data_IF_119471701515
#
_entry.id   IF_119471701515
#
_cell.length_a   1.000
_cell.length_b   1.000
_cell.length_c   1.000
_cell.angle_alpha   90.00
_cell.angle_beta   90.00
_cell.angle_gamma   90.00
#
_symmetry.space_group_name_H-M   'P 1'
#
loop_
_entity.id
_entity.type
_entity.pdbx_description
1 polymer ?
#
# COMPACT_ATOMS: atom_id res chain seq x y z
N UNK A 1 -10.58 7.20 -28.62
CA UNK A 1 -11.41 6.54 -27.76
C UNK A 1 -12.06 7.56 -26.99
N UNK A 2 -13.39 7.24 -27.26
CA UNK A 2 -14.73 7.98 -26.71
C UNK A 2 -14.49 7.98 -25.40
N UNK A 3 -14.68 9.39 -24.91
CA UNK A 3 -14.49 9.90 -23.52
C UNK A 3 -15.25 8.83 -22.29
N UNK A 4 -16.37 8.15 -22.79
CA UNK A 4 -17.16 6.48 -22.59
C UNK A 4 -16.73 5.49 -21.94
N UNK A 5 -15.55 5.43 -22.67
CA UNK A 5 -14.71 4.28 -22.51
C UNK A 5 -13.75 4.51 -21.06
N UNK A 6 -13.67 5.44 -20.56
CA UNK A 6 -12.55 5.78 -19.73
C UNK A 6 -13.20 5.44 -18.20
N UNK A 7 -14.12 6.03 -17.82
CA UNK A 7 -14.27 5.11 -16.28
C UNK A 7 -14.05 3.18 -16.47
N UNK A 8 -14.77 2.71 -17.42
CA UNK A 8 -14.51 1.70 -17.46
C UNK A 8 -13.42 0.71 -17.75
N UNK A 9 -12.37 1.41 -18.72
CA UNK A 9 -10.89 1.07 -18.42
C UNK A 9 -10.63 1.51 -16.97
N UNK A 10 -10.33 2.68 -16.46
CA UNK A 10 -10.29 2.98 -14.97
C UNK A 10 -10.57 1.87 -14.09
N UNK A 11 -11.74 1.39 -14.14
CA UNK A 11 -12.70 0.07 -13.48
C UNK A 11 -11.77 -0.66 -13.41
N UNK A 12 -11.40 -1.25 -14.67
CA UNK A 12 -11.13 -2.43 -14.71
C UNK A 12 -9.38 -2.66 -14.23
N UNK A 13 -8.88 -1.35 -14.08
CA UNK A 13 -7.04 -1.22 -13.94
C UNK A 13 -7.74 -1.17 -12.38
N UNK A 14 -8.05 -0.42 -11.77
CA UNK A 14 -8.59 -0.52 -10.05
C UNK A 14 -9.17 -2.12 -9.87
N UNK A 15 -9.72 -2.82 -10.32
CA UNK A 15 -9.86 -4.24 -10.46
C UNK A 15 -9.20 -4.90 -10.19
N UNK A 16 -7.99 -4.87 -11.14
CA UNK A 16 -6.46 -5.47 -11.18
C UNK A 16 -5.65 -5.45 -9.97
N UNK A 17 -5.66 -3.92 -9.61
CA UNK A 17 -5.11 -3.69 -8.35
C UNK A 17 -5.55 -4.91 -7.11
N UNK A 18 -6.99 -4.81 -6.53
CA UNK A 18 -7.74 -4.90 -5.63
C UNK A 18 -7.81 -6.37 -5.79
N UNK A 19 -7.67 -6.79 -6.83
CA UNK A 19 -7.43 -8.58 -7.43
C UNK A 19 -6.24 -8.75 -6.28
N UNK A 20 -4.51 -8.35 -6.91
CA UNK A 20 -3.13 -8.62 -6.80
C UNK A 20 -3.19 -8.63 -4.76
N UNK A 21 -3.97 -7.84 -4.68
CA UNK A 21 -3.88 -7.18 -3.17
C UNK A 21 -4.36 -8.35 -2.71
N UNK A 22 -5.80 -9.07 -2.94
CA UNK A 22 -6.16 -9.72 -2.41
C UNK A 22 -5.70 -11.64 -2.79
N UNK A 23 -4.66 -11.28 -3.91
CA UNK A 23 -3.76 -12.51 -4.19
C UNK A 23 -2.34 -12.77 -3.19
N UNK A 24 -2.11 -11.66 -2.76
CA UNK A 24 -1.01 -11.30 -1.53
C UNK A 24 -1.48 -11.55 -0.64
N UNK A 25 -2.60 -11.29 0.25
CA UNK A 25 -3.06 -11.71 0.98
C UNK A 25 -3.61 -12.96 1.10
N UNK A 26 -3.96 -13.68 0.69
CA UNK A 26 -4.04 -15.03 0.45
C UNK A 26 -2.67 -16.18 0.30
N UNK A 27 -2.07 -15.63 -0.54
CA UNK A 27 -0.65 -16.18 -0.49
C UNK A 27 0.71 -15.79 0.62
N UNK A 28 0.17 -15.19 0.85
CA UNK A 28 1.14 -14.93 2.52
C UNK A 28 1.33 -15.63 2.76
N UNK A 29 1.21 -17.24 3.09
CA UNK A 29 2.02 -18.41 3.62
C UNK A 29 3.00 -19.04 2.64
N UNK A 30 3.61 -18.69 1.48
CA UNK A 30 4.08 -19.54 0.68
C UNK A 30 5.56 -19.06 0.08
N UNK A 31 5.33 -18.03 -1.04
CA UNK A 31 6.40 -17.05 -1.72
C UNK A 31 6.20 -15.96 -1.20
N UNK A 32 7.73 -15.42 -0.28
CA UNK A 32 7.87 -14.50 -0.06
C UNK A 32 8.46 -13.84 -1.46
N UNK A 33 7.79 -12.29 -1.89
CA UNK A 33 7.74 -11.56 -2.98
C UNK A 33 9.71 -11.33 -2.66
N UNK A 34 9.95 -11.08 -3.99
CA UNK A 34 11.71 -10.96 -3.88
C UNK A 34 11.83 -9.72 -3.75
N UNK A 35 10.81 -8.92 -3.61
CA UNK A 35 11.05 -7.22 -3.17
C UNK A 35 11.22 -7.45 -1.37
N UNK A 36 10.85 -8.33 -0.62
CA UNK A 36 11.05 -8.34 0.72
C UNK A 36 12.20 -8.27 1.26
N UNK A 37 13.37 -9.41 0.53
CA UNK A 37 14.82 -9.33 0.87
C UNK A 37 15.43 -8.25 1.10
N UNK A 38 14.64 -7.09 1.24
CA UNK A 38 15.06 -5.06 1.41
C UNK A 38 14.75 -5.00 2.94
N UNK A 39 13.86 -4.90 2.96
CA UNK A 39 12.76 -4.47 4.15
C UNK A 39 12.59 -5.28 5.39
N UNK A 40 14.28 -5.32 6.63
CA UNK A 40 13.48 -5.44 7.63
C UNK A 40 13.12 -4.69 8.09
N UNK A 41 10.94 -4.47 7.83
CA UNK A 41 10.44 -4.46 8.42
C UNK A 41 9.70 -4.67 9.65
N UNK A 42 9.78 -4.93 10.79
CA UNK A 42 9.25 -5.55 11.72
C UNK A 42 7.67 -5.60 11.85
N UNK A 43 6.72 -4.92 11.71
CA UNK A 43 5.50 -4.36 10.77
C UNK A 43 5.39 -5.58 10.15
N UNK A 44 4.34 -7.11 10.60
CA UNK A 44 3.63 -8.03 9.19
C UNK A 44 2.16 -7.13 9.09
N UNK A 45 1.69 -6.66 7.70
CA UNK A 45 0.52 -6.21 7.83
C UNK A 45 -0.61 -7.53 8.59
N UNK A 46 -1.50 -6.74 8.74
CA UNK A 46 -2.92 -7.52 9.28
C UNK A 46 -3.55 -8.14 8.27
N UNK A 47 -3.27 -9.41 7.87
CA UNK A 47 -4.34 -10.03 7.24
C UNK A 47 -5.54 -9.42 6.66
N UNK A 48 -6.17 -9.57 7.74
CA UNK A 48 -7.68 -9.32 8.00
C UNK A 48 -7.89 -7.46 7.15
N UNK A 49 -7.03 -6.61 7.39
CA UNK A 49 -6.80 -5.13 6.99
C UNK A 49 -6.66 -5.20 5.63
N UNK A 50 -5.44 -6.17 5.21
CA UNK A 50 -5.31 -6.38 3.79
C UNK A 50 -6.52 -7.05 2.86
N UNK A 51 -7.47 -8.04 3.39
CA UNK A 51 -8.59 -8.41 2.70
C UNK A 51 -9.63 -7.19 2.83
N UNK A 52 -9.83 -6.70 3.95
CA UNK A 52 -10.89 -5.25 3.50
C UNK A 52 -10.45 -4.46 2.44
N UNK A 53 -9.49 -4.12 2.75
CA UNK A 53 -8.77 -3.20 1.45
C UNK A 53 -8.65 -3.38 0.16
N UNK A 54 -8.47 -4.70 -0.62
CA UNK A 54 -9.11 -5.34 -1.11
C UNK A 54 -10.22 -5.56 -1.49
N UNK A 55 -10.94 -6.27 -0.72
CA UNK A 55 -12.50 -6.14 -0.74
C UNK A 55 -13.16 -4.51 -0.81
N UNK A 56 -12.39 -3.83 -0.40
CA UNK A 56 -13.46 -2.57 -0.86
C UNK A 56 -13.04 -1.71 -1.97
N UNK A 57 -11.58 -2.64 -2.54
CA UNK A 57 -11.29 -1.69 -3.94
C UNK A 57 -12.26 -2.40 -5.06
N UNK A 58 -12.28 -3.52 -4.69
CA UNK A 58 -13.05 -4.34 -6.09
C UNK A 58 -14.42 -3.97 -5.71
N UNK A 59 -14.59 -3.83 -4.53
CA UNK A 59 -16.89 -2.80 -4.58
C UNK A 59 -16.76 -1.38 -5.70
N UNK A 60 -15.39 -0.83 -4.88
CA UNK A 60 -15.37 0.86 -5.89
C UNK A 60 -15.46 0.00 -7.31
N UNK A 61 -14.44 -0.54 -7.92
CA UNK A 61 -14.34 -1.10 -9.23
C UNK A 61 -15.74 -1.52 -9.80
N UNK A 62 -16.48 -2.70 -9.31
CA UNK A 62 -17.65 -2.86 -9.93
C UNK A 62 -18.51 -1.72 -10.05
N UNK A 63 -18.88 -0.84 -8.93
CA UNK A 63 -19.44 0.41 -8.98
C UNK A 63 -18.85 1.36 -10.09
N UNK A 64 -17.86 1.49 -10.56
CA UNK A 64 -17.44 2.38 -11.69
C UNK A 64 -17.86 1.04 -13.17
N UNK A 65 -17.29 0.69 -13.36
CA UNK A 65 -18.22 -0.66 -14.29
C UNK A 65 -19.58 -0.65 -14.45
N UNK A 66 -20.32 -0.67 -13.66
CA UNK A 66 -21.83 -0.64 -13.20
C UNK A 66 -22.61 0.56 -13.34
N UNK A 67 -21.81 1.86 -13.50
CA UNK A 67 -22.06 3.07 -13.28
C UNK A 67 -23.97 3.35 -14.45
N UNK A 68 -23.57 2.84 -15.45
CA UNK A 68 -24.50 3.27 -16.10
C UNK A 68 -25.97 2.23 -16.03
N UNK A 69 -25.46 1.15 -15.68
CA UNK A 69 -26.48 -0.43 -15.53
C UNK A 69 -26.91 -0.66 -13.80
N UNK A 70 -26.40 -0.11 -13.42
CA UNK A 70 -26.73 -0.90 -12.59
C UNK A 70 -26.97 0.40 -10.84
N UNK A 71 -28.40 0.23 -10.45
CA UNK A 71 -28.90 1.25 -9.77
C UNK A 71 -28.37 1.19 -7.97
N UNK A 72 -28.04 -0.01 -8.22
CA UNK A 72 -27.15 -0.16 -6.53
C UNK A 72 -25.75 0.90 -6.32
N UNK A 73 -25.46 1.09 -7.56
CA UNK A 73 -24.12 1.98 -7.57
C UNK A 73 -23.87 2.47 -6.67
N UNK A 74 -24.22 3.15 -5.93
CA UNK A 74 -23.83 4.08 -4.90
C UNK A 74 -23.97 3.29 -3.71
N UNK A 75 -24.83 2.40 -3.61
CA UNK A 75 -24.31 1.61 -2.23
C UNK A 75 -23.32 0.89 -2.02
N UNK A 76 -22.54 0.15 -3.48
CA UNK A 76 -21.18 -0.48 -3.46
C UNK A 76 -20.29 0.97 -3.54
N UNK A 77 -20.35 2.18 -3.89
CA UNK A 77 -19.40 2.96 -3.34
C UNK A 77 -19.38 3.16 -2.05
N UNK A 78 -20.41 3.54 -1.14
CA UNK A 78 -20.42 3.67 0.08
C UNK A 78 -20.06 2.42 1.02
N UNK A 79 -20.54 1.14 0.73
CA UNK A 79 -19.96 -0.06 1.01
C UNK A 79 -18.20 0.20 0.89
N UNK A 80 -17.75 0.21 -0.39
CA UNK A 80 -16.41 0.03 -0.75
C UNK A 80 -15.46 1.20 -0.14
N UNK A 81 -15.79 2.58 0.19
CA UNK A 81 -15.00 3.26 0.99
C UNK A 81 -15.43 2.97 1.97
N UNK A 82 -16.38 2.60 3.21
CA UNK A 82 -16.72 1.80 4.39
C UNK A 82 -15.28 1.16 4.79
N UNK A 83 -15.73 -0.06 4.03
CA UNK A 83 -14.53 -0.81 3.82
C UNK A 83 -12.87 -0.76 3.71
N UNK A 84 -12.83 0.32 2.35
CA UNK A 84 -11.12 1.20 2.74
C UNK A 84 -10.64 1.79 3.89
N UNK A 85 -11.89 2.59 4.48
CA UNK A 85 -11.98 2.88 5.88
C UNK A 85 -11.43 1.81 7.29
N UNK A 86 -11.98 1.61 7.21
CA UNK A 86 -11.99 0.27 8.06
C UNK A 86 -10.82 -0.40 7.79
N UNK A 87 -10.17 -1.09 6.71
CA UNK A 87 -9.40 -1.93 6.42
C UNK A 87 -7.64 -0.82 6.70
N UNK A 88 -7.93 0.57 6.24
CA UNK A 88 -6.53 1.61 6.93
C UNK A 88 -6.35 1.99 7.92
N UNK A 89 -7.66 1.77 9.06
CA UNK A 89 -7.66 1.80 10.62
C UNK A 89 -7.29 0.74 10.96
N UNK A 90 -7.43 -0.65 10.67
CA UNK A 90 -7.04 -1.74 11.22
C UNK A 90 -4.87 -1.95 10.52
N UNK A 91 -4.60 -1.35 9.41
CA UNK A 91 -3.20 -1.50 9.16
C UNK A 91 -2.78 -0.23 9.32
N UNK A 92 -3.29 0.90 9.91
CA UNK A 92 -2.98 1.74 10.66
C UNK A 92 -1.57 1.89 10.67
N UNK A 93 -0.73 1.05 11.75
CA UNK A 93 0.29 1.01 12.25
C UNK A 93 1.35 0.66 11.23
N UNK A 94 1.13 -0.30 10.59
CA UNK A 94 1.64 -0.64 9.20
C UNK A 94 2.01 0.37 8.34
N UNK A 95 1.25 1.43 7.83
CA UNK A 95 0.94 2.48 6.83
C UNK A 95 1.94 3.93 7.66
N UNK A 96 1.99 3.97 8.98
CA UNK A 96 2.66 4.64 10.08
C UNK A 96 4.06 4.32 9.73
N UNK A 97 4.19 3.06 10.08
CA UNK A 97 5.56 2.48 9.80
C UNK A 97 6.41 2.70 8.31
N UNK A 98 5.27 2.14 7.32
CA UNK A 98 5.63 2.59 6.44
C UNK A 98 6.32 3.99 5.74
N UNK A 99 5.30 5.38 6.09
CA UNK A 99 5.69 6.14 5.78
C UNK A 99 6.57 6.98 6.45
N UNK A 100 6.81 6.31 8.09
CA UNK A 100 7.80 7.26 9.26
C UNK A 100 9.34 6.65 8.82
N UNK A 101 9.27 5.32 8.43
CA UNK A 101 10.32 4.52 7.20
C UNK A 101 10.90 5.30 6.48
N UNK A 102 10.01 5.76 5.67
CA UNK A 102 10.09 6.36 4.07
C UNK A 102 11.42 7.85 4.22
N UNK A 103 10.55 8.68 5.56
CA UNK A 103 11.42 9.93 6.36
C UNK A 103 12.57 9.68 6.69
N UNK A 104 12.62 8.83 7.55
CA UNK A 104 13.91 8.12 8.55
C UNK A 104 14.68 7.84 7.79
N UNK A 105 14.78 6.81 6.88
CA UNK A 105 15.37 6.57 5.76
C UNK A 105 16.17 7.66 4.97
N UNK A 106 15.46 8.29 4.79
CA UNK A 106 16.34 9.77 4.43
C UNK A 106 16.84 10.68 4.94
N UNK A 107 16.53 10.73 6.60
CA UNK A 107 17.18 11.65 7.60
C UNK A 107 18.79 10.76 7.81
N UNK A 108 18.39 9.61 8.18
CA UNK A 108 19.62 8.10 8.91
C UNK A 108 20.84 8.49 7.26
N UNK A 109 20.35 8.33 6.02
CA UNK A 109 21.57 8.35 5.10
C UNK A 109 22.30 9.81 5.97
N UNK A 110 21.69 11.09 5.97
CA UNK A 110 22.11 12.26 5.71
C UNK A 110 23.38 12.05 6.71
N UNK A 111 22.84 11.98 8.38
CA UNK A 111 23.50 11.55 9.24
C UNK A 111 24.50 10.83 9.10
N UNK A 112 24.52 9.62 8.47
CA UNK A 112 25.76 8.94 8.67
C UNK A 112 27.11 9.66 8.06
N UNK A 113 26.67 9.76 6.53
CA UNK A 113 27.07 10.64 5.63
C UNK A 113 28.21 12.05 6.70
N UNK A 114 27.58 12.73 7.56
CA UNK A 114 27.86 13.56 8.27
C UNK A 114 29.02 13.25 9.09
N UNK A 115 28.67 12.21 9.76
CA UNK A 115 29.26 11.33 10.94
C UNK A 115 30.60 10.73 10.44
N UNK A 116 30.75 10.09 9.38
CA UNK A 116 32.32 9.74 8.49
C UNK A 116 33.05 11.14 8.54
N UNK A 117 32.21 12.26 7.73
CA UNK A 117 33.14 13.06 7.56
C UNK A 117 33.82 14.01 9.13
N UNK A 118 33.25 13.99 9.80
CA UNK A 118 33.20 14.23 11.10
C UNK A 118 34.69 13.57 12.00
N UNK A 119 34.97 12.22 11.40
CA UNK A 119 36.52 11.74 12.54
C UNK A 119 37.23 12.37 12.22
N UNK A 120 38.00 13.12 12.92
CA UNK A 120 39.06 13.73 13.23
C UNK A 120 40.19 12.82 12.60
N UNK A 121 41.13 13.01 12.23
CA UNK A 121 41.98 11.94 11.74
C UNK A 121 43.17 12.16 13.45
N UNK A 122 42.80 11.43 14.49
CA UNK A 122 43.86 11.43 14.96
C UNK A 122 45.07 11.26 14.66
N UNK A 123 46.19 11.84 14.33
CA UNK A 123 47.13 11.95 14.08
C UNK A 123 48.11 11.90 15.77
N UNK A 124 48.38 10.64 15.60
CA UNK A 124 49.36 9.89 16.98
C UNK A 124 50.69 10.94 17.09
N UNK A 125 50.91 12.07 17.18
CA UNK A 125 52.16 12.40 16.97
C UNK A 125 52.62 11.72 18.50
N UNK A 126 53.70 10.97 18.36
CA UNK A 126 54.73 10.66 19.19
C UNK A 126 56.05 11.19 18.96
#
# INVERSE_FOLDING_TARGET
MKLEQFPILLGVVVALIGLTILLDAWQAGGVAPLRERRRRTRAVPHKGGQTLVALGTLCMAAALIGRDTWRWGTICVLAGASLLVIGAIMNRAYLKEVLLFRGAARRGEGEKHSRLNQTPTKTRIR
#
